data_IF_089472246100
#
_entry.id   IF_089472246100
#
_cell.length_a   1.000
_cell.length_b   1.000
_cell.length_c   1.000
_cell.angle_alpha   90.00
_cell.angle_beta   90.00
_cell.angle_gamma   90.00
#
_symmetry.space_group_name_H-M   'P 1'
#
loop_
_entity.id
_entity.type
_entity.pdbx_description
1 polymer ?
#
# COMPACT_ATOMS: atom_id res chain seq x y z
N UNK A 1 -11.64 -8.87 -5.00
CA UNK A 1 -11.22 -8.92 -3.77
C UNK A 1 -11.91 -10.71 -3.11
N UNK A 2 -11.26 -11.91 -2.61
CA UNK A 2 -11.12 -13.01 -2.02
C UNK A 2 -11.17 -13.29 -0.61
N UNK A 3 -11.84 -13.47 0.14
CA UNK A 3 -11.30 -13.27 1.41
C UNK A 3 -11.04 -14.85 1.99
N UNK A 4 -10.06 -15.30 2.44
CA UNK A 4 -9.77 -16.66 3.49
C UNK A 4 -9.46 -16.34 4.94
N UNK A 5 -9.75 -17.42 5.24
CA UNK A 5 -9.63 -17.62 6.80
C UNK A 5 -8.66 -18.60 6.94
N UNK A 6 -7.23 -18.17 7.18
CA UNK A 6 -6.06 -19.52 7.84
C UNK A 6 -6.04 -19.74 9.51
N UNK A 7 -6.31 -21.42 9.49
CA UNK A 7 -5.86 -21.03 10.88
C UNK A 7 -4.86 -22.18 11.12
N UNK A 8 -3.76 -21.60 11.69
CA UNK A 8 -2.13 -22.11 12.10
C UNK A 8 -1.60 -22.57 13.75
N UNK A 9 -1.11 -23.83 13.43
CA UNK A 9 -1.02 -23.67 15.10
C UNK A 9 -0.06 -22.55 16.04
N UNK A 10 -0.24 -23.08 16.71
CA UNK A 10 0.51 -21.66 17.92
C UNK A 10 1.55 -20.86 17.69
N UNK A 11 2.55 -22.51 17.53
CA UNK A 11 3.79 -22.44 17.39
C UNK A 11 4.65 -21.60 16.24
N UNK A 12 3.44 -21.98 14.91
CA UNK A 12 3.70 -20.97 13.64
C UNK A 12 3.22 -20.11 13.85
N UNK A 13 1.99 -19.45 14.26
CA UNK A 13 1.70 -18.47 14.09
C UNK A 13 2.44 -17.47 15.03
N UNK A 14 2.92 -18.37 15.96
CA UNK A 14 4.39 -17.24 16.70
C UNK A 14 5.11 -16.79 16.07
N UNK A 15 5.84 -17.71 15.13
CA UNK A 15 6.99 -17.42 14.56
C UNK A 15 6.33 -16.81 13.13
N UNK A 16 5.12 -16.49 12.52
CA UNK A 16 4.95 -15.45 11.61
C UNK A 16 4.58 -13.95 12.26
N UNK A 17 4.54 -13.93 13.24
CA UNK A 17 4.52 -12.68 13.92
C UNK A 17 5.60 -12.37 14.57
N UNK A 18 6.85 -13.24 14.60
CA UNK A 18 8.07 -12.59 14.65
C UNK A 18 8.69 -12.02 12.99
N UNK A 19 8.31 -13.02 12.46
CA UNK A 19 9.24 -12.72 11.26
C UNK A 19 8.50 -11.55 10.77
N UNK A 20 7.16 -11.27 10.46
CA UNK A 20 6.26 -10.26 9.93
C UNK A 20 7.19 -8.44 10.88
N UNK A 21 7.32 -8.96 12.19
CA UNK A 21 8.08 -7.69 12.45
C UNK A 21 9.47 -7.42 11.84
N UNK A 22 10.32 -8.54 11.96
CA UNK A 22 11.16 -8.51 11.98
C UNK A 22 12.07 -7.69 9.76
N UNK A 23 10.58 -8.22 9.41
CA UNK A 23 10.86 -7.98 7.83
C UNK A 23 9.80 -6.18 7.64
N UNK A 24 9.24 -5.66 8.80
CA UNK A 24 9.26 -4.32 8.72
C UNK A 24 7.68 -4.78 7.91
N UNK A 25 6.28 -5.70 7.84
CA UNK A 25 5.55 -5.49 7.33
C UNK A 25 4.48 -4.93 8.51
N UNK A 26 3.37 -4.31 8.08
CA UNK A 26 2.91 -3.33 8.95
C UNK A 26 1.35 -4.34 9.67
N UNK A 27 1.65 -5.57 9.36
CA UNK A 27 0.41 -6.42 9.27
C UNK A 27 1.27 -8.39 9.53
N UNK A 28 0.09 -9.29 9.83
CA UNK A 28 0.68 -10.41 9.68
C UNK A 28 0.22 -10.88 8.27
N UNK A 29 -1.20 -10.33 8.14
CA UNK A 29 -2.19 -10.34 6.59
C UNK A 29 -1.14 -10.39 5.72
N UNK A 30 -0.44 -8.74 5.87
CA UNK A 30 0.30 -8.57 4.69
C UNK A 30 2.38 -8.83 4.63
N UNK A 31 2.24 -9.72 5.78
CA UNK A 31 3.40 -10.39 5.39
C UNK A 31 2.68 -11.72 4.74
N UNK A 32 1.80 -12.44 4.80
CA UNK A 32 1.70 -13.70 4.41
C UNK A 32 1.23 -13.72 3.21
N UNK A 33 0.38 -12.35 2.53
CA UNK A 33 0.35 -11.98 1.00
C UNK A 33 1.18 -11.56 0.48
N UNK A 34 2.58 -11.21 0.81
CA UNK A 34 3.67 -11.01 0.33
C UNK A 34 4.30 -12.66 -0.37
N UNK A 35 4.43 -13.68 0.81
CA UNK A 35 4.87 -14.79 0.30
C UNK A 35 3.95 -15.60 -0.99
N UNK A 36 2.56 -15.02 -0.16
CA UNK A 36 1.77 -15.92 -1.30
C UNK A 36 1.90 -15.49 -2.67
N UNK A 37 2.07 -13.86 -2.66
CA UNK A 37 2.46 -13.53 -4.06
C UNK A 37 4.28 -13.90 -4.80
N UNK A 38 4.96 -13.89 -3.60
CA UNK A 38 6.14 -14.51 -4.10
C UNK A 38 6.17 -15.92 -4.41
N UNK A 39 5.33 -16.60 -3.97
CA UNK A 39 4.91 -18.31 -4.50
C UNK A 39 4.54 -18.16 -5.44
N UNK A 40 3.26 -17.56 -6.03
CA UNK A 40 2.70 -18.00 -6.77
C UNK A 40 2.51 -16.95 -8.51
N UNK A 41 3.07 -16.12 -8.04
CA UNK A 41 3.30 -14.83 -8.96
C UNK A 41 4.37 -14.58 -9.96
N UNK A 42 5.61 -15.33 -9.66
CA UNK A 42 6.75 -15.07 -9.90
C UNK A 42 7.27 -13.81 -10.33
N UNK A 43 7.52 -13.07 -8.99
CA UNK A 43 7.88 -11.33 -9.50
C UNK A 43 6.86 -10.49 -10.36
N UNK A 44 5.64 -9.50 -9.20
CA UNK A 44 5.75 -8.70 -9.58
C UNK A 44 6.51 -7.67 -8.90
N UNK A 45 8.02 -7.13 -9.41
CA UNK A 45 8.86 -6.54 -8.45
C UNK A 45 7.75 -5.54 -7.83
N UNK A 46 8.60 -5.19 -6.14
CA UNK A 46 7.88 -4.38 -5.30
C UNK A 46 8.65 -2.74 -6.05
N UNK A 47 7.24 -2.44 -7.05
CA UNK A 47 8.18 -0.80 -7.57
C UNK A 47 7.80 0.06 -6.21
N UNK A 48 9.76 0.69 -6.23
CA UNK A 48 8.94 1.34 -4.92
C UNK A 48 7.95 2.60 -5.24
N UNK A 49 7.29 3.33 -3.99
CA UNK A 49 6.69 4.26 -4.31
C UNK A 49 7.04 5.58 -4.63
N UNK A 50 6.94 6.04 -5.83
CA UNK A 50 7.86 7.52 -6.13
C UNK A 50 6.87 7.80 -6.17
N UNK A 51 7.56 9.09 -5.32
CA UNK A 51 6.39 10.49 -4.73
C UNK A 51 6.64 11.28 -6.02
N UNK A 52 5.24 12.01 -6.76
CA UNK A 52 5.10 12.58 -8.01
C UNK A 52 4.72 14.00 -7.39
N UNK A 53 5.63 14.95 -8.19
CA UNK A 53 4.75 16.32 -7.53
C UNK A 53 3.10 16.89 -7.30
N UNK A 54 2.92 16.71 -6.82
CA UNK A 54 1.59 17.86 -6.79
C UNK A 54 0.69 18.00 -7.52
N UNK A 55 1.71 19.07 -7.96
CA UNK A 55 1.01 20.00 -9.46
C UNK A 55 0.83 19.24 -10.47
N UNK A 56 1.27 17.95 -11.12
CA UNK A 56 1.38 16.90 -11.52
C UNK A 56 0.27 15.82 -11.26
N UNK A 57 -0.36 15.16 -9.90
CA UNK A 57 -1.34 14.86 -9.67
C UNK A 57 -2.74 15.39 -9.95
N UNK A 58 -2.66 17.31 -9.91
CA UNK A 58 -3.12 17.63 -9.52
C UNK A 58 -4.18 18.09 -11.12
N UNK A 59 -2.94 17.87 -12.16
CA UNK A 59 -3.57 18.24 -13.41
C UNK A 59 -4.32 17.11 -14.01
N UNK A 60 -3.32 15.71 -14.13
CA UNK A 60 -3.95 14.98 -14.71
C UNK A 60 -5.15 14.50 -13.67
N UNK A 61 -5.65 14.72 -12.40
CA UNK A 61 -7.03 14.54 -11.91
C UNK A 61 -7.90 15.78 -12.53
N UNK A 62 -7.45 16.56 -13.13
CA UNK A 62 -8.62 17.63 -14.01
C UNK A 62 -8.82 17.57 -14.96
N UNK A 63 -7.55 16.72 -15.80
CA UNK A 63 -7.19 16.06 -17.11
C UNK A 63 -8.26 15.28 -17.54
N UNK A 64 -8.99 14.30 -16.74
CA UNK A 64 -10.03 13.18 -16.32
C UNK A 64 -10.85 13.72 -16.69
N UNK A 65 -11.39 15.12 -16.54
CA UNK A 65 -12.88 15.48 -15.86
C UNK A 65 -13.65 14.88 -15.13
N UNK A 66 -13.20 13.81 -14.72
CA UNK A 66 -14.54 12.84 -13.54
C UNK A 66 -14.67 13.47 -12.01
N UNK A 67 -13.90 14.15 -11.78
CA UNK A 67 -14.02 14.80 -10.66
C UNK A 67 -14.29 16.43 -10.47
N UNK A 68 -14.86 17.02 -9.55
CA UNK A 68 -14.93 18.16 -9.34
C UNK A 68 -14.08 19.23 -8.84
N UNK A 69 -13.75 20.34 -9.21
CA UNK A 69 -12.43 21.15 -8.49
C UNK A 69 -12.03 20.91 -7.22
N UNK A 70 -12.94 20.94 -6.43
CA UNK A 70 -13.37 20.70 -4.64
C UNK A 70 -12.89 19.74 -4.25
N UNK A 71 -12.90 18.91 -5.20
CA UNK A 71 -12.25 17.62 -4.77
C UNK A 71 -11.00 17.14 -4.63
N UNK A 72 -10.49 17.73 -6.17
CA UNK A 72 -8.94 17.88 -6.30
C UNK A 72 -7.89 18.61 -5.70
N UNK A 73 -8.76 19.95 -4.95
CA UNK A 73 -7.80 20.29 -4.12
C UNK A 73 -8.22 19.91 -2.86
N UNK A 74 -9.20 19.17 -2.40
CA UNK A 74 -9.10 18.46 -1.00
C UNK A 74 -8.18 17.16 -0.89
N UNK A 75 -7.93 16.46 -2.42
CA UNK A 75 -6.63 15.24 -2.22
C UNK A 75 -5.24 15.74 -1.69
N UNK A 76 -5.21 17.10 -2.88
CA UNK A 76 -3.87 17.62 -2.97
C UNK A 76 -3.29 17.85 -1.87
N UNK A 77 -4.56 18.86 -1.18
CA UNK A 77 -3.98 19.48 0.51
C UNK A 77 -4.17 18.13 1.40
N UNK A 78 -4.78 17.07 1.27
CA UNK A 78 -4.12 15.94 2.19
C UNK A 78 -3.44 15.74 1.61
N UNK A 79 -2.85 15.26 0.25
CA UNK A 79 -1.36 14.55 0.27
C UNK A 79 -0.56 15.62 0.66
N UNK A 80 -0.37 16.37 0.90
CA UNK A 80 0.41 17.65 1.21
C UNK A 80 0.99 17.44 2.32
N UNK A 81 0.17 17.23 3.53
CA UNK A 81 0.02 16.93 4.91
C UNK A 81 0.76 15.53 5.16
N UNK A 82 0.60 14.64 4.08
CA UNK A 82 0.98 13.11 4.39
C UNK A 82 2.37 13.18 4.53
N UNK A 83 3.28 12.25 5.21
CA UNK A 83 4.66 11.90 5.87
C UNK A 83 5.34 11.95 4.40
N UNK A 84 4.84 11.32 3.51
CA UNK A 84 5.86 11.47 1.96
C UNK A 84 5.56 12.68 1.46
N UNK A 85 5.16 13.69 1.41
CA UNK A 85 5.14 14.57 0.61
C UNK A 85 5.25 15.59 1.64
N UNK A 86 4.95 15.75 3.01
CA UNK A 86 5.27 16.70 4.22
C UNK A 86 7.11 16.72 3.87
N UNK A 87 7.62 17.66 3.58
CA UNK A 87 9.04 17.98 3.35
C UNK A 87 8.88 19.44 4.67
#
# INVERSE_FOLDING_TARGET
MSTMTISLPEQVANQVARETRKQGFATRSEFIRSLLRRYFVNDVPLQPFIARPLEEIKWELASTGKYSEKFIESVVKGLSKSSVYAR
#
